data_IF_879672496291
#
_entry.id   IF_879672496291
#
_cell.length_a   1.000
_cell.length_b   1.000
_cell.length_c   1.000
_cell.angle_alpha   90.00
_cell.angle_beta   90.00
_cell.angle_gamma   90.00
#
_symmetry.space_group_name_H-M   'P 1'
#
loop_
_entity.id
_entity.type
_entity.pdbx_description
1 polymer ?
#
# COMPACT_ATOMS: atom_id res chain seq x y z
N UNK A 1 28.64 8.69 5.17
CA UNK A 1 28.14 7.44 4.62
C UNK A 1 26.58 7.98 3.75
N UNK A 2 26.34 7.48 3.12
CA UNK A 2 24.75 7.49 2.23
C UNK A 2 24.16 7.07 3.39
N UNK A 3 22.84 7.74 3.91
CA UNK A 3 21.86 6.47 4.29
C UNK A 3 20.90 6.27 4.06
N UNK A 4 20.33 4.80 4.24
CA UNK A 4 19.37 4.48 3.60
C UNK A 4 17.83 4.61 3.88
N UNK A 5 17.23 4.52 3.25
CA UNK A 5 15.66 4.57 3.11
C UNK A 5 14.99 3.62 2.82
N UNK A 6 14.50 2.27 3.33
CA UNK A 6 14.01 1.54 2.69
C UNK A 6 12.35 1.37 2.92
N UNK A 7 11.89 1.21 1.52
CA UNK A 7 9.96 0.78 1.20
C UNK A 7 9.98 -0.28 0.84
N UNK A 8 9.51 -1.12 1.45
CA UNK A 8 9.14 -2.76 1.94
C UNK A 8 8.28 -3.07 0.87
N UNK A 9 7.48 -2.71 0.52
CA UNK A 9 6.41 -2.64 -0.82
C UNK A 9 6.70 -1.46 -2.21
N UNK A 10 6.39 -1.90 -3.00
CA UNK A 10 6.95 -0.78 -4.40
C UNK A 10 5.83 -1.58 -5.76
N UNK A 11 4.83 -2.20 -5.44
CA UNK A 11 3.57 -2.38 -6.10
C UNK A 11 3.65 -4.04 -6.83
N UNK A 12 4.97 -4.76 -5.83
CA UNK A 12 5.28 -5.54 -5.82
C UNK A 12 5.11 -7.20 -5.56
N UNK A 13 3.68 -7.05 -5.30
CA UNK A 13 3.03 -8.66 -4.56
C UNK A 13 3.77 -9.27 -5.44
N UNK A 14 4.08 -10.77 -5.32
CA UNK A 14 4.64 -11.96 -5.83
C UNK A 14 3.20 -12.30 -6.16
N UNK A 15 3.34 -12.82 -7.55
CA UNK A 15 2.51 -13.49 -8.09
C UNK A 15 1.39 -14.62 -7.24
N UNK A 16 2.75 -15.50 -6.60
CA UNK A 16 1.66 -16.48 -6.08
C UNK A 16 1.18 -16.05 -4.84
N UNK A 17 1.20 -15.04 -4.31
CA UNK A 17 0.18 -14.90 -3.30
C UNK A 17 -1.30 -14.13 -3.99
N UNK A 18 -1.30 -13.36 -5.19
CA UNK A 18 -2.60 -12.93 -6.36
C UNK A 18 -2.87 -14.46 -6.71
N UNK A 19 -2.45 -15.59 -6.95
CA UNK A 19 -2.76 -16.60 -7.84
C UNK A 19 -3.53 -17.70 -6.76
N UNK A 20 -3.13 -17.40 -5.37
CA UNK A 20 -3.62 -18.54 -4.27
C UNK A 20 -4.90 -17.58 -3.49
N UNK A 21 -4.78 -16.56 -3.14
CA UNK A 21 -5.89 -15.67 -2.58
C UNK A 21 -6.45 -14.42 -3.20
N UNK A 22 -6.07 -14.05 -4.38
CA UNK A 22 -6.02 -12.80 -5.06
C UNK A 22 -5.85 -11.52 -4.50
N UNK A 23 -4.73 -11.95 -3.56
CA UNK A 23 -3.35 -10.91 -3.20
C UNK A 23 -4.25 -9.80 -2.57
N UNK A 24 -3.87 -8.33 -2.73
CA UNK A 24 -4.71 -7.14 -1.94
C UNK A 24 -6.23 -7.27 -1.44
N UNK A 25 -6.64 -8.79 -2.69
CA UNK A 25 -8.69 -8.13 -2.23
C UNK A 25 -8.80 -9.46 -0.91
N UNK A 26 -7.61 -10.18 -0.38
CA UNK A 26 -7.98 -11.16 0.63
C UNK A 26 -7.21 -10.47 1.92
N UNK A 27 -7.34 -10.71 3.21
CA UNK A 27 -7.43 -10.22 4.55
C UNK A 27 -5.81 -11.48 5.14
N UNK A 28 -6.12 -12.30 4.42
CA UNK A 28 -4.75 -12.85 4.14
C UNK A 28 -3.16 -12.34 4.17
N UNK A 29 -3.17 -11.33 3.06
CA UNK A 29 -2.38 -10.35 2.63
C UNK A 29 -1.71 -9.60 3.74
N UNK A 30 -3.01 -9.51 4.97
CA UNK A 30 -2.26 -8.77 6.25
C UNK A 30 -0.79 -9.28 7.15
N UNK A 31 -1.03 -10.90 7.01
CA UNK A 31 -0.26 -11.71 7.68
C UNK A 31 1.01 -12.20 7.16
N UNK A 32 0.40 -11.98 5.54
CA UNK A 32 1.90 -12.72 5.02
C UNK A 32 2.90 -11.39 4.28
N UNK A 33 2.30 -9.84 4.69
CA UNK A 33 3.17 -8.99 4.31
C UNK A 33 3.76 -8.79 5.70
N UNK A 34 3.06 -8.84 7.12
CA UNK A 34 3.84 -8.33 8.11
C UNK A 34 4.62 -9.48 8.85
N UNK A 35 4.73 -10.83 8.08
CA UNK A 35 5.93 -11.65 7.87
C UNK A 35 6.56 -11.09 6.83
N UNK A 36 6.90 -10.80 6.26
CA UNK A 36 7.54 -10.28 5.03
C UNK A 36 8.39 -9.43 5.53
N UNK A 37 7.62 -7.85 6.03
CA UNK A 37 8.21 -6.95 6.57
C UNK A 37 9.32 -7.21 8.42
N UNK A 38 9.13 -8.04 8.85
CA UNK A 38 9.36 -8.65 10.00
C UNK A 38 11.15 -9.32 9.74
N UNK A 39 10.94 -10.01 8.71
CA UNK A 39 11.94 -10.87 7.93
C UNK A 39 13.15 -9.55 7.35
N UNK A 40 12.62 -9.06 6.61
CA UNK A 40 13.62 -7.73 6.81
C UNK A 40 14.00 -6.73 7.66
N UNK A 41 13.28 -6.45 8.77
CA UNK A 41 13.74 -6.24 10.06
C UNK A 41 14.81 -6.79 10.61
N UNK A 42 14.68 -8.34 10.44
CA UNK A 42 15.36 -9.12 11.08
C UNK A 42 17.14 -9.14 10.27
N UNK A 43 16.59 -9.15 9.06
CA UNK A 43 17.99 -8.87 8.24
C UNK A 43 18.49 -7.85 8.10
N UNK A 44 18.48 -6.61 7.86
CA UNK A 44 18.86 -5.38 7.35
C UNK A 44 18.45 -4.27 8.72
N UNK A 45 17.56 -4.61 9.58
CA UNK A 45 17.54 -3.83 10.81
C UNK A 45 18.59 -3.15 11.72
N UNK A 46 20.02 -3.65 11.52
CA UNK A 46 21.46 -3.05 11.67
C UNK A 46 21.76 -2.34 11.48
N UNK A 47 21.25 -1.62 10.46
CA UNK A 47 21.76 -1.16 9.54
C UNK A 47 20.85 -0.10 8.94
N UNK A 48 19.50 0.07 8.49
CA UNK A 48 18.35 0.51 8.09
C UNK A 48 17.68 0.95 9.28
N UNK A 49 17.64 2.24 9.08
CA UNK A 49 16.76 2.99 10.47
C UNK A 49 15.74 3.87 9.62
N UNK A 50 15.23 4.00 8.81
CA UNK A 50 14.11 4.85 7.82
C UNK A 50 13.47 3.52 7.23
N UNK A 51 12.27 3.34 7.38
CA UNK A 51 11.28 2.19 6.68
C UNK A 51 9.98 2.76 6.43
N UNK A 52 9.57 2.37 5.41
CA UNK A 52 8.63 2.89 4.62
C UNK A 52 7.52 1.06 4.19
N UNK A 53 6.23 1.32 5.31
CA UNK A 53 5.85 -0.13 4.70
C UNK A 53 5.77 0.20 2.77
N UNK A 54 4.48 0.98 2.82
CA UNK A 54 3.98 1.55 1.19
C UNK A 54 4.54 2.41 0.44
N UNK A 55 4.48 1.98 -1.05
CA UNK A 55 4.92 3.44 -1.90
C UNK A 55 3.02 3.75 -2.28
N UNK A 56 2.49 4.70 -1.79
CA UNK A 56 0.91 5.27 -2.81
C UNK A 56 0.06 4.45 -2.35
N UNK A 57 -0.57 3.44 -1.53
CA UNK A 57 -1.46 2.55 -0.80
C UNK A 57 -2.52 3.24 -2.32
N UNK A 58 -3.11 4.01 -2.63
CA UNK A 58 -4.27 4.68 -3.07
C UNK A 58 -3.98 4.29 -4.42
N UNK A 59 -2.83 4.53 -5.00
CA UNK A 59 -2.11 4.41 -6.48
C UNK A 59 -2.52 2.89 -6.53
N UNK A 60 -1.88 1.89 -5.89
CA UNK A 60 -2.20 0.33 -5.97
C UNK A 60 -3.47 0.39 -5.70
N UNK A 61 -4.36 0.82 -5.05
CA UNK A 61 -5.84 0.67 -5.25
C UNK A 61 -6.72 1.07 -6.24
N UNK A 62 -6.68 2.25 -6.87
CA UNK A 62 -7.28 2.87 -7.53
C UNK A 62 -6.84 2.52 -8.94
N UNK A 63 -5.57 2.43 -9.30
CA UNK A 63 -4.90 1.83 -10.55
C UNK A 63 -4.33 0.43 -10.86
N UNK A 64 -4.74 -0.36 -9.66
CA UNK A 64 -5.02 -1.68 -9.61
C UNK A 64 -6.31 -2.41 -9.87
N UNK A 65 -7.25 -1.97 -9.39
CA UNK A 65 -8.91 -1.91 -9.23
C UNK A 65 -9.67 -1.31 -9.37
N UNK A 66 -9.57 0.01 -9.94
CA UNK A 66 -10.66 1.23 -10.50
C UNK A 66 -10.68 0.88 -12.03
N UNK A 67 -9.14 1.39 -12.43
CA UNK A 67 -9.24 1.65 -14.04
C UNK A 67 -8.63 0.34 -14.37
N UNK A 68 -8.20 -0.58 -13.60
CA UNK A 68 -6.61 -1.53 -14.13
C UNK A 68 -6.01 -0.94 -14.93
N UNK A 69 -5.65 -0.10 -14.74
CA UNK A 69 -3.80 0.39 -15.57
C UNK A 69 -2.67 -0.12 -14.83
N UNK A 70 -2.44 -0.53 -13.64
CA UNK A 70 -1.54 -1.30 -13.22
C UNK A 70 -1.99 -2.47 -13.02
N UNK A 71 -0.98 -3.41 -12.36
CA UNK A 71 -1.04 -4.95 -11.73
C UNK A 71 -1.93 -4.96 -10.74
N UNK A 72 -2.96 -5.38 -10.69
CA UNK A 72 -3.43 -6.94 -11.06
C UNK A 72 -4.13 -6.60 -12.19
N UNK A 73 -4.56 -5.29 -13.00
CA UNK A 73 -5.13 -5.18 -13.83
C UNK A 73 -6.84 -5.45 -13.73
N UNK A 74 -7.20 -4.91 -12.54
CA UNK A 74 -8.75 -5.35 -12.57
C UNK A 74 -9.40 -3.97 -12.39
N UNK A 75 -10.70 -4.72 -12.99
CA UNK A 75 -11.55 -2.78 -13.28
C UNK A 75 -13.12 -3.52 -13.68
N UNK A 76 -14.26 -3.37 -13.92
CA UNK A 76 -15.11 -3.21 -14.62
C UNK A 76 -15.20 -3.02 -15.87
N UNK A 77 -16.06 -3.44 -16.27
CA UNK A 77 -15.59 -3.68 -18.42
C UNK A 77 -16.29 -2.01 -18.48
N UNK A 78 -16.90 -0.89 -17.92
CA UNK A 78 -17.10 0.26 -18.56
C UNK A 78 -16.09 0.68 -18.37
N UNK A 79 -15.17 0.71 -17.61
CA UNK A 79 -14.07 1.40 -17.41
C UNK A 79 -12.50 0.99 -18.11
N UNK A 80 -12.53 -0.40 -18.10
CA UNK A 80 -11.66 -0.49 -19.46
C UNK A 80 -11.43 -1.76 -20.00
N UNK A 81 -10.43 -2.44 -20.45
CA UNK A 81 -10.32 -3.78 -20.91
C UNK A 81 -9.42 -4.82 -20.25
N UNK A 82 -10.26 -4.68 -18.51
CA UNK A 82 -10.14 -5.54 -17.83
C UNK A 82 -10.49 -6.83 -18.29
N UNK A 83 -10.08 -8.30 -17.50
CA UNK A 83 -11.05 -9.65 -17.73
C UNK A 83 -11.47 -9.95 -16.49
N UNK A 84 -11.40 -9.21 -15.43
CA UNK A 84 -11.84 -9.29 -14.27
C UNK A 84 -12.25 -7.54 -13.37
N UNK A 85 -12.66 -7.66 -12.64
CA UNK A 85 -13.05 -6.91 -11.25
C UNK A 85 -13.84 -6.33 -11.09
N UNK A 86 -14.19 -5.36 -9.92
CA UNK A 86 -15.14 -3.98 -9.58
C UNK A 86 -15.09 -3.17 -8.94
N UNK A 87 -14.96 -1.94 -10.53
CA UNK A 87 -14.65 -0.76 -10.06
C UNK A 87 -15.04 -0.18 -8.57
N UNK A 88 -16.22 -0.13 -8.01
CA UNK A 88 -17.33 -0.36 -7.27
C UNK A 88 -16.95 -0.48 -5.80
N UNK A 89 -16.13 -1.52 -5.48
CA UNK A 89 -15.46 -2.40 -4.05
C UNK A 89 -14.14 -3.26 -4.56
N UNK A 90 -13.85 -3.46 -5.47
CA UNK A 90 -12.55 -3.92 -5.59
C UNK A 90 -11.09 -2.68 -4.61
N UNK A 91 -11.25 -1.62 -5.28
CA UNK A 91 -10.32 -0.52 -5.02
C UNK A 91 -10.36 -0.34 -3.19
N UNK A 92 -11.64 -0.24 -2.62
CA UNK A 92 -11.70 -0.22 -0.83
C UNK A 92 -11.62 -1.16 -0.54
N UNK A 93 -11.26 -2.11 -0.93
CA UNK A 93 -11.34 -3.30 -0.44
C UNK A 93 -9.81 -4.07 -0.43
N UNK A 94 -9.00 -3.34 -1.45
CA UNK A 94 -7.34 -3.30 -0.82
C UNK A 94 -6.65 -2.24 -0.41
N UNK A 95 -6.97 -1.20 -1.06
CA UNK A 95 -6.94 0.08 0.45
C UNK A 95 -7.10 -0.29 2.01
N UNK A 96 -8.48 -1.15 2.50
CA UNK A 96 -8.55 -1.58 3.55
C UNK A 96 -7.21 -2.48 4.12
N UNK A 97 -6.90 -3.56 3.10
CA UNK A 97 -5.93 -4.42 3.76
C UNK A 97 -4.24 -4.17 3.44
N UNK A 98 -4.43 -2.82 2.73
CA UNK A 98 -3.21 -2.19 2.64
C UNK A 98 -2.77 -1.65 3.53
N UNK A 99 -4.13 -0.99 4.25
CA UNK A 99 -3.54 -0.24 5.85
C UNK A 99 -3.77 -1.14 6.79
N UNK A 100 -4.43 -2.74 7.28
CA UNK A 100 -4.36 -3.51 7.95
C UNK A 100 -3.14 -4.00 8.08
N UNK A 101 -2.70 -4.12 6.78
CA UNK A 101 -1.08 -5.02 6.40
C UNK A 101 0.04 -3.54 7.01
N UNK A 102 -0.04 -2.82 6.85
CA UNK A 102 0.66 -1.12 7.27
C UNK A 102 0.78 -1.53 8.57
N UNK A 103 -0.35 -1.36 9.44
CA UNK A 103 -0.74 -1.36 11.15
C UNK A 103 0.24 -2.67 11.73
N UNK A 104 0.19 -3.86 10.67
CA UNK A 104 0.46 -5.23 11.70
C UNK A 104 2.20 -5.42 11.54
N UNK A 105 2.54 -4.70 9.90
CA UNK A 105 3.75 -4.33 10.52
C UNK A 105 4.53 -3.19 11.27
N UNK A 106 3.63 -2.19 11.26
CA UNK A 106 4.01 -1.15 12.37
C UNK A 106 4.33 -1.57 13.86
N UNK A 107 3.07 -2.37 13.64
CA UNK A 107 2.99 -2.76 15.70
C UNK A 107 4.09 -3.86 15.91
N UNK A 108 4.63 -4.51 15.13
CA UNK A 108 5.58 -5.96 14.92
C UNK A 108 7.03 -5.07 15.09
N UNK A 109 7.63 -3.91 14.15
CA UNK A 109 8.44 -3.06 14.33
C UNK A 109 8.24 -2.38 15.76
N UNK A 110 7.41 -1.51 16.12
CA UNK A 110 7.46 -1.45 17.43
C UNK A 110 7.54 -1.85 18.53
N UNK A 111 6.88 -2.65 18.61
CA UNK A 111 7.26 -4.06 20.16
C UNK A 111 8.34 -4.69 19.70
N UNK A 112 9.05 -4.89 19.31
CA UNK A 112 9.72 -6.26 18.89
C UNK A 112 11.70 -5.74 18.55
N UNK A 113 11.18 -4.42 17.70
CA UNK A 113 12.80 -3.91 16.99
C UNK A 113 12.81 -2.44 17.21
N UNK A 114 12.18 -1.68 17.40
CA UNK A 114 12.09 -0.46 17.34
C UNK A 114 13.33 0.24 18.82
N UNK A 115 13.21 -0.30 19.77
CA UNK A 115 14.02 -0.02 20.83
C UNK A 115 15.49 -0.24 20.64
N UNK A 116 15.36 -1.33 20.01
CA UNK A 116 16.86 -2.65 19.73
C UNK A 116 17.69 -1.82 18.42
N UNK A 117 16.47 -1.94 17.24
CA UNK A 117 17.15 -0.77 16.33
C UNK A 117 17.44 1.10 16.28
N UNK A 118 16.43 1.26 16.87
CA UNK A 118 16.56 3.10 17.11
C UNK A 118 16.16 3.34 15.91
N UNK A 119 15.35 2.90 15.11
CA UNK A 119 14.77 3.13 14.00
C UNK A 119 13.54 3.54 13.88
N UNK A 120 12.81 4.62 12.66
CA UNK A 120 11.47 4.70 12.25
C UNK A 120 10.95 3.56 11.49
N UNK A 121 9.71 3.92 11.35
CA UNK A 121 9.02 3.05 10.40
C UNK A 121 7.60 4.35 9.73
N UNK A 122 7.18 4.37 8.90
CA UNK A 122 6.49 4.87 8.01
C UNK A 122 5.17 4.48 7.23
N UNK A 123 5.08 5.47 6.23
CA UNK A 123 4.47 5.48 5.06
C UNK A 123 4.29 6.42 4.32
N UNK A 124 4.90 5.88 2.61
CA UNK A 124 4.42 7.43 1.92
C UNK A 124 3.03 7.27 1.15
N UNK A 125 2.63 8.56 1.32
CA UNK A 125 1.56 8.87 0.75
C UNK A 125 1.47 9.64 -0.63
N UNK A 126 0.77 9.17 -1.65
CA UNK A 126 0.83 10.29 -2.64
C UNK A 126 -1.16 11.11 -2.08
N UNK A 127 -0.58 12.39 -2.61
CA UNK A 127 -1.27 12.84 -3.20
C UNK A 127 -1.33 14.43 -3.94
N UNK A 128 -2.09 14.85 -4.47
CA UNK A 128 -2.75 15.48 -5.72
C UNK A 128 -3.24 16.93 -4.50
N UNK A 129 -2.32 17.99 -4.36
CA UNK A 129 -3.32 19.08 -4.32
C UNK A 129 -4.07 19.51 -4.79
N UNK A 130 -5.27 19.80 -4.15
CA UNK A 130 -6.62 20.23 -5.13
C UNK A 130 -6.83 22.33 -4.72
N UNK A 131 -7.04 22.56 -5.64
CA UNK A 131 -7.45 24.12 -6.01
C UNK A 131 -8.73 24.28 -5.71
N UNK A 132 -9.71 25.04 -5.48
CA UNK A 132 -11.51 25.09 -6.18
C UNK A 132 -11.23 25.84 -7.39
N UNK A 133 -11.55 25.38 -8.69
CA UNK A 133 -12.30 25.60 -9.59
C UNK A 133 -12.43 26.89 -10.24
N UNK A 134 -13.62 27.84 -8.85
CA UNK A 134 -13.68 28.87 -9.06
C UNK A 134 -14.01 29.01 -8.01
N UNK A 135 -14.62 30.26 -7.40
CA UNK A 135 -14.72 30.96 -5.75
C UNK A 135 -16.13 30.15 -5.69
N UNK A 136 -16.67 29.47 -6.30
CA UNK A 136 -18.26 29.37 -5.75
C UNK A 136 -17.77 28.67 -4.56
N UNK A 137 -19.05 28.21 -3.40
CA UNK A 137 -19.46 27.58 -2.39
C UNK A 137 -19.41 26.07 -2.86
N UNK A 138 -20.06 25.29 -3.73
CA UNK A 138 -19.40 24.40 -4.68
C UNK A 138 -17.93 23.68 -4.54
N UNK A 139 -17.65 24.56 -5.28
CA UNK A 139 -16.34 24.44 -5.55
C UNK A 139 -15.19 24.21 -4.15
N UNK A 140 -15.44 25.16 -3.47
CA UNK A 140 -14.29 24.72 -2.20
C UNK A 140 -14.97 23.56 -1.27
N UNK A 141 -15.92 22.70 -1.50
CA UNK A 141 -16.29 21.68 -1.17
C UNK A 141 -16.00 20.48 -1.81
N UNK A 142 -15.54 20.90 -3.25
CA UNK A 142 -15.14 20.00 -3.65
C UNK A 142 -13.47 19.63 -3.84
N UNK A 143 -12.92 20.70 -4.02
CA UNK A 143 -11.37 20.60 -3.61
C UNK A 143 -11.41 20.27 -2.08
#
# INVERSE_FOLDING_TARGET
>A
GITPYANLYHYDLPLALELRYNGLLSHNVVKDFADYAEFCFKTFGDRVKNWMTFNEPRVVAALGYDNGFFAPGRCSKEYGNCTAGNSGTEPYIAAHNLILSHAAAVQRYRENYQEKQKGRIGILLDFVWYEPLTRSKADNYAA
#
